data_IF_617847156862
#
_entry.id   IF_617847156862
#
_cell.length_a   1.000
_cell.length_b   1.000
_cell.length_c   1.000
_cell.angle_alpha   90.00
_cell.angle_beta   90.00
_cell.angle_gamma   90.00
#
_symmetry.space_group_name_H-M   'P 1'
#
loop_
_entity.id
_entity.type
_entity.pdbx_description
1 polymer ?
#
# COMPACT_ATOMS: atom_id res chain seq x y z
N UNK A 1 4.46 -13.46 -35.22
CA UNK A 1 5.37 -12.72 -34.01
C UNK A 1 4.27 -12.10 -32.97
N UNK A 2 3.66 -12.45 -31.91
CA UNK A 2 3.58 -12.30 -30.64
C UNK A 2 4.70 -10.62 -30.73
N UNK A 3 4.60 -9.64 -30.46
CA UNK A 3 5.24 -9.01 -30.15
C UNK A 3 5.23 -8.65 -28.46
N UNK A 4 6.46 -8.52 -27.79
CA UNK A 4 6.44 -9.15 -26.74
C UNK A 4 6.26 -7.68 -26.11
N UNK A 5 4.72 -7.86 -25.40
CA UNK A 5 4.15 -6.71 -24.72
C UNK A 5 5.41 -5.90 -23.58
N UNK A 6 5.71 -4.92 -23.88
CA UNK A 6 7.22 -4.08 -22.88
C UNK A 6 6.56 -3.56 -22.14
N UNK A 7 6.36 -3.66 -20.73
CA UNK A 7 6.01 -3.22 -19.69
C UNK A 7 7.22 -2.31 -19.46
N UNK A 8 7.00 -0.99 -18.83
CA UNK A 8 7.78 -0.48 -18.35
C UNK A 8 7.38 0.31 -16.39
N UNK A 9 8.77 -0.51 -15.83
CA UNK A 9 8.10 0.02 -14.04
C UNK A 9 9.00 1.65 -13.70
N UNK A 10 8.06 2.07 -13.23
CA UNK A 10 8.99 3.58 -12.97
C UNK A 10 8.67 4.30 -12.08
N UNK A 11 8.78 5.26 -11.07
CA UNK A 11 8.22 6.14 -10.04
C UNK A 11 7.22 7.18 -11.18
N UNK A 12 6.08 6.85 -10.73
CA UNK A 12 5.31 8.48 -11.11
C UNK A 12 6.04 9.56 -11.58
N UNK A 13 5.31 10.65 -11.67
CA UNK A 13 5.47 11.83 -12.34
C UNK A 13 3.75 12.79 -11.92
N UNK A 14 4.01 14.12 -11.56
CA UNK A 14 3.09 14.65 -11.44
C UNK A 14 1.63 14.91 -12.76
N UNK A 15 2.38 14.64 -14.23
CA UNK A 15 1.28 14.62 -15.32
C UNK A 15 0.60 13.08 -14.97
N UNK A 16 0.93 12.02 -13.84
CA UNK A 16 0.30 10.72 -13.92
C UNK A 16 -1.29 11.06 -13.44
N UNK A 17 -1.04 12.24 -12.23
CA UNK A 17 -1.94 12.23 -11.30
C UNK A 17 -3.52 11.77 -12.07
N UNK A 18 -4.20 12.84 -13.20
CA UNK A 18 -5.24 12.59 -14.14
C UNK A 18 -5.65 10.72 -14.27
N UNK A 19 -4.86 10.42 -14.78
CA UNK A 19 -4.88 8.85 -15.42
C UNK A 19 -4.64 8.18 -14.32
N UNK A 20 -3.83 8.41 -13.53
CA UNK A 20 -4.30 7.63 -12.03
C UNK A 20 -5.50 7.22 -10.94
N UNK A 21 -6.00 8.68 -11.15
CA UNK A 21 -7.45 8.73 -10.68
C UNK A 21 -8.55 7.93 -11.02
N UNK A 22 -8.34 8.06 -12.86
CA UNK A 22 -8.94 6.84 -13.57
C UNK A 22 -8.41 5.46 -13.15
N UNK A 23 -7.58 5.09 -13.15
CA UNK A 23 -6.80 3.82 -13.14
C UNK A 23 -7.51 3.53 -11.52
N UNK A 24 -7.83 3.97 -10.53
CA UNK A 24 -8.10 3.90 -9.19
C UNK A 24 -9.45 3.60 -9.16
N UNK A 25 -10.17 4.92 -9.53
CA UNK A 25 -11.94 4.44 -10.07
C UNK A 25 -12.10 2.79 -11.02
N UNK A 26 -11.35 2.62 -11.76
CA UNK A 26 -11.14 1.14 -12.76
C UNK A 26 -10.80 0.27 -11.47
N UNK A 27 -10.28 0.20 -10.94
CA UNK A 27 -9.82 -0.70 -9.94
C UNK A 27 -10.38 -1.23 -8.83
N UNK A 28 -10.95 -0.04 -8.48
CA UNK A 28 -11.26 -0.16 -6.94
C UNK A 28 -12.84 0.39 -6.79
N UNK A 29 -13.55 0.96 -7.81
CA UNK A 29 -14.98 1.11 -7.72
C UNK A 29 -15.05 2.57 -6.74
N UNK A 30 -13.96 3.35 -5.86
CA UNK A 30 -14.32 4.34 -4.97
C UNK A 30 -15.02 5.54 -5.71
N UNK A 31 -16.02 6.24 -4.58
CA UNK A 31 -16.44 7.08 -5.48
C UNK A 31 -15.22 8.59 -5.48
N UNK A 32 -15.75 9.33 -6.63
CA UNK A 32 -14.27 10.65 -6.86
C UNK A 32 -14.14 11.65 -5.86
N UNK A 33 -14.92 11.53 -4.97
CA UNK A 33 -15.04 12.48 -3.62
C UNK A 33 -13.64 11.42 -2.67
N UNK A 34 -13.73 10.66 -2.49
CA UNK A 34 -12.47 9.74 -1.79
C UNK A 34 -11.39 9.73 -2.43
N UNK A 35 -11.84 9.65 -3.83
CA UNK A 35 -10.01 9.59 -4.77
C UNK A 35 -9.36 11.01 -4.75
N UNK A 36 -10.31 12.39 -4.77
CA UNK A 36 -9.98 13.55 -4.58
C UNK A 36 -9.30 13.76 -3.70
N UNK A 37 -10.13 13.23 -2.55
CA UNK A 37 -9.37 13.81 -1.03
C UNK A 37 -8.28 12.55 -0.53
N UNK A 38 -7.94 11.50 -1.36
CA UNK A 38 -6.79 11.09 -1.42
C UNK A 38 -5.65 11.89 -1.85
N UNK A 39 -5.65 12.06 -3.71
CA UNK A 39 -5.06 12.83 -4.49
C UNK A 39 -4.60 14.26 -4.09
N UNK A 40 -5.44 14.76 -3.49
CA UNK A 40 -5.33 16.42 -3.03
C UNK A 40 -4.32 15.98 -1.47
N UNK A 41 -4.25 15.23 -0.23
CA UNK A 41 -3.56 15.33 0.63
C UNK A 41 -2.28 14.32 0.80
N UNK A 42 -2.45 12.66 0.03
CA UNK A 42 -1.77 11.97 0.19
C UNK A 42 -0.77 11.65 -0.82
N UNK A 43 -1.27 12.22 -2.43
CA UNK A 43 -0.57 11.68 -3.61
C UNK A 43 0.70 12.44 -4.03
N UNK A 44 1.71 11.50 -3.67
CA UNK A 44 3.13 12.37 -3.78
C UNK A 44 3.70 11.40 -5.23
N UNK A 45 4.23 12.33 -6.22
CA UNK A 45 4.56 11.43 -7.32
C UNK A 45 5.90 10.50 -7.01
N UNK A 46 6.93 11.11 -6.52
CA UNK A 46 7.75 10.42 -5.91
C UNK A 46 7.39 9.11 -4.85
N UNK A 47 6.56 8.89 -3.94
CA UNK A 47 5.88 7.69 -3.49
C UNK A 47 4.92 6.88 -4.19
N UNK A 48 4.98 7.02 -5.44
CA UNK A 48 3.94 6.03 -6.73
C UNK A 48 5.05 5.59 -7.53
N UNK A 49 4.37 4.48 -7.36
CA UNK A 49 5.16 3.41 -8.53
C UNK A 49 4.42 2.82 -9.49
N UNK A 50 4.85 3.15 -10.48
CA UNK A 50 3.67 2.61 -11.87
C UNK A 50 4.34 1.41 -12.96
N UNK A 51 3.50 0.05 -13.69
CA UNK A 51 3.53 0.11 -14.96
C UNK A 51 2.90 0.99 -15.91
N UNK A 52 3.45 1.06 -16.59
CA UNK A 52 3.39 1.74 -17.95
C UNK A 52 3.37 0.60 -19.20
N UNK A 53 1.93 0.79 -20.21
CA UNK A 53 2.34 0.24 -20.96
C UNK A 53 1.88 1.05 -22.27
N UNK A 54 2.81 1.51 -22.99
CA UNK A 54 2.50 2.57 -24.39
C UNK A 54 2.44 3.99 -23.86
N UNK A 55 3.38 3.80 -22.78
CA UNK A 55 2.90 5.53 -21.39
C UNK A 55 2.13 5.60 -20.89
N UNK A 56 1.22 4.77 -20.88
CA UNK A 56 -0.19 4.77 -20.23
C UNK A 56 -0.16 4.12 -18.62
N UNK A 57 -0.41 4.12 -17.45
CA UNK A 57 -0.49 3.66 -16.53
C UNK A 57 -1.41 2.74 -16.45
N UNK A 58 -1.11 0.91 -16.33
CA UNK A 58 -1.88 -0.24 -16.41
C UNK A 58 -1.97 -0.59 -15.43
N UNK A 59 -0.81 -0.22 -13.98
CA UNK A 59 -0.67 -0.69 -12.48
C UNK A 59 -0.05 0.26 -11.70
N UNK A 60 -0.26 0.48 -10.59
CA UNK A 60 -0.29 1.18 -9.29
C UNK A 60 0.53 1.11 -8.31
N UNK A 61 1.34 1.53 -7.29
CA UNK A 61 0.68 1.35 -5.91
C UNK A 61 1.59 2.52 -5.17
N UNK A 62 1.24 3.18 -3.94
CA UNK A 62 1.11 3.93 -2.74
C UNK A 62 2.66 3.59 -2.17
N UNK A 63 3.33 4.73 -2.15
CA UNK A 63 4.24 4.70 -0.58
C UNK A 63 3.65 5.05 0.42
N UNK A 64 3.13 5.07 1.10
CA UNK A 64 3.30 6.22 1.97
C UNK A 64 3.95 6.21 3.59
N UNK A 65 4.80 7.80 3.50
CA UNK A 65 5.80 7.30 4.49
C UNK A 65 5.72 6.96 5.85
N UNK A 66 5.93 6.40 6.86
CA UNK A 66 5.80 5.67 7.92
C UNK A 66 7.28 5.54 8.96
N UNK A 67 7.00 5.90 10.25
CA UNK A 67 8.09 5.53 10.92
C UNK A 67 7.49 4.31 11.65
N UNK A 68 8.21 3.07 11.82
CA UNK A 68 8.01 2.20 12.68
C UNK A 68 9.32 1.68 13.98
N UNK A 69 8.89 2.26 15.46
CA UNK A 69 9.49 2.03 16.82
C UNK A 69 9.16 1.16 17.34
N UNK A 70 10.43 0.59 17.58
CA UNK A 70 10.96 -0.42 18.19
C UNK A 70 12.23 -0.34 18.93
N UNK A 71 12.25 -1.06 20.34
CA UNK A 71 13.26 -0.48 21.50
C UNK A 71 13.99 1.05 21.06
N UNK A 72 13.07 1.80 21.24
CA UNK A 72 13.49 3.05 21.12
C UNK A 72 13.84 3.60 19.91
N UNK A 73 14.27 2.68 19.21
CA UNK A 73 14.64 3.13 17.49
C UNK A 73 14.19 3.20 16.49
N UNK A 74 13.63 4.24 15.95
CA UNK A 74 12.87 4.57 14.58
C UNK A 74 13.46 3.97 13.47
N UNK A 75 12.49 3.17 12.79
CA UNK A 75 13.03 3.14 11.48
C UNK A 75 12.35 3.42 10.24
N UNK A 76 12.98 3.88 9.36
CA UNK A 76 12.20 4.52 8.10
C UNK A 76 11.29 3.26 7.42
N UNK A 77 10.52 3.31 7.25
CA UNK A 77 9.42 2.50 6.66
C UNK A 77 8.36 2.75 5.85
N UNK A 78 7.74 2.48 4.62
CA UNK A 78 6.77 2.40 3.70
C UNK A 78 5.73 1.73 4.20
N UNK A 79 4.12 2.65 4.06
CA UNK A 79 3.15 1.61 3.93
C UNK A 79 2.88 1.67 2.78
N UNK A 80 2.73 -0.06 1.95
CA UNK A 80 2.08 -0.11 0.40
C UNK A 80 0.87 0.02 0.34
N UNK A 81 0.04 0.58 -0.40
CA UNK A 81 -1.47 1.00 -0.29
C UNK A 81 -1.72 0.83 -1.97
N UNK A 82 -3.11 0.71 -1.66
CA UNK A 82 -3.90 0.60 -3.51
C UNK A 82 -2.75 0.10 -4.34
N UNK A 83 -2.27 -1.28 -4.03
CA UNK A 83 -2.02 -2.25 -5.18
C UNK A 83 -3.04 -2.54 -6.20
N UNK A 84 -2.94 -2.13 -6.98
CA UNK A 84 -4.12 -1.76 -8.35
C UNK A 84 -3.17 -2.42 -9.58
N UNK A 85 -4.11 -3.23 -10.35
CA UNK A 85 -4.23 -3.37 -11.77
C UNK A 85 -5.12 -3.44 -12.76
N UNK A 86 -5.10 -2.71 -13.81
CA UNK A 86 -5.95 -2.52 -14.62
C UNK A 86 -7.00 -3.85 -15.18
N UNK A 87 -8.10 -4.18 -15.41
CA UNK A 87 -8.88 -5.24 -15.19
C UNK A 87 -8.28 -6.46 -16.52
N UNK A 88 -7.91 -5.23 -17.64
CA UNK A 88 -7.42 -5.82 -19.30
C UNK A 88 -6.09 -6.69 -18.81
N UNK A 89 -5.06 -6.19 -18.01
CA UNK A 89 -3.93 -6.31 -17.59
C UNK A 89 -3.48 -7.31 -16.56
N UNK A 90 -4.66 -8.01 -15.91
CA UNK A 90 -4.61 -9.14 -15.12
C UNK A 90 -3.73 -10.32 -15.84
N UNK A 91 -3.60 -11.07 -14.57
CA UNK A 91 -2.85 -12.17 -14.92
C UNK A 91 -1.90 -12.01 -15.50
N UNK A 92 -1.19 -11.46 -15.56
CA UNK A 92 0.22 -11.04 -16.17
C UNK A 92 1.61 -10.68 -15.53
N UNK A 93 1.15 -11.29 -14.34
CA UNK A 93 2.44 -10.91 -13.12
C UNK A 93 2.57 -9.55 -12.84
N UNK A 94 1.83 -8.57 -13.58
CA UNK A 94 2.33 -7.25 -13.46
C UNK A 94 2.72 -6.74 -12.03
N UNK A 95 1.44 -6.76 -10.97
CA UNK A 95 1.38 -6.68 -9.70
C UNK A 95 2.82 -7.41 -8.75
N UNK A 96 3.08 -8.23 -9.50
CA UNK A 96 3.99 -8.79 -8.81
C UNK A 96 5.75 -8.59 -9.06
N UNK A 97 6.05 -7.91 -10.63
CA UNK A 97 7.06 -7.24 -10.96
C UNK A 97 6.89 -5.52 -10.73
N UNK A 98 5.74 -5.24 -10.39
CA UNK A 98 5.89 -3.69 -9.76
C UNK A 98 6.03 -3.92 -8.44
N UNK A 99 5.52 -5.18 -7.54
CA UNK A 99 6.45 -5.11 -6.33
C UNK A 99 7.94 -5.18 -5.63
N UNK A 100 8.32 -6.21 -7.03
CA UNK A 100 9.59 -6.34 -7.05
C UNK A 100 10.72 -5.36 -7.51
N UNK A 101 10.49 -4.54 -8.32
CA UNK A 101 10.66 -2.83 -8.55
C UNK A 101 10.57 -2.13 -7.20
N UNK A 102 9.83 -2.05 -6.87
CA UNK A 102 9.54 -1.24 -5.90
C UNK A 102 10.18 -1.47 -4.39
N UNK A 103 10.31 -2.57 -4.34
CA UNK A 103 11.25 -2.97 -3.13
C UNK A 103 12.61 -2.62 -3.53
N UNK A 104 13.06 -3.13 -5.00
CA UNK A 104 14.45 -2.88 -5.21
C UNK A 104 14.80 -1.45 -5.06
N UNK A 105 13.62 -0.53 -5.30
CA UNK A 105 14.33 0.75 -5.09
C UNK A 105 14.38 1.52 -3.66
N UNK A 106 13.45 1.11 -3.31
CA UNK A 106 13.21 1.03 -1.31
C UNK A 106 14.45 0.59 -0.77
N UNK A 107 15.36 -0.49 -1.00
CA UNK A 107 16.50 -0.83 -0.75
C UNK A 107 17.94 -0.02 -1.32
N UNK A 108 17.68 0.80 -2.25
CA UNK A 108 18.32 1.65 -2.72
C UNK A 108 18.01 3.08 -2.34
N UNK A 109 17.12 3.17 -1.29
CA UNK A 109 17.09 4.26 -0.47
C UNK A 109 17.09 4.04 0.87
N UNK A 110 17.78 3.02 1.01
CA UNK A 110 17.70 2.71 2.81
C UNK A 110 16.95 2.43 3.82
N UNK A 111 15.40 2.33 2.88
CA UNK A 111 14.34 2.28 3.50
C UNK A 111 14.09 0.92 4.29
N UNK A 112 14.17 0.66 5.39
CA UNK A 112 14.36 -0.35 6.32
C UNK A 112 13.55 -1.81 5.98
N UNK A 113 12.11 -1.06 5.85
CA UNK A 113 10.76 -2.31 5.71
C UNK A 113 9.67 -1.96 4.95
N UNK A 114 9.33 -2.36 4.79
CA UNK A 114 7.68 -1.85 3.62
C UNK A 114 6.68 -2.55 4.01
N UNK A 115 6.12 -2.35 4.64
CA UNK A 115 4.40 -3.28 4.81
C UNK A 115 3.22 -2.88 4.44
N UNK A 116 2.29 -3.56 4.41
CA UNK A 116 1.03 -3.69 3.72
C UNK A 116 -0.03 -4.52 4.87
N UNK A 117 -1.14 -3.96 4.55
CA UNK A 117 -2.50 -5.28 5.25
C UNK A 117 -3.21 -5.53 4.11
N UNK A 118 -3.41 -6.58 4.03
CA UNK A 118 -3.88 -7.31 3.11
C UNK A 118 -5.78 -7.10 2.91
N UNK A 119 -6.35 -6.92 2.06
CA UNK A 119 -7.86 -6.65 1.86
C UNK A 119 -8.10 -7.92 2.69
N UNK A 120 -8.00 -8.83 1.69
CA UNK A 120 -9.05 -10.41 2.08
C UNK A 120 -7.75 -11.31 2.52
N UNK A 121 -8.38 -12.05 3.22
CA UNK A 121 -7.47 -13.58 3.69
C UNK A 121 -6.79 -14.38 2.12
N UNK A 122 -7.42 -14.37 1.22
CA UNK A 122 -6.25 -15.25 -0.32
C UNK A 122 -5.27 -14.45 -0.45
N UNK A 123 -5.32 -12.97 -0.16
CA UNK A 123 -3.97 -12.64 -0.25
C UNK A 123 -2.79 -12.44 0.65
N UNK A 124 -2.91 -12.74 1.64
CA UNK A 124 -1.91 -13.45 2.38
C UNK A 124 -1.14 -14.48 1.46
N UNK A 125 -1.75 -15.40 1.21
CA UNK A 125 -0.82 -16.30 0.55
C UNK A 125 -0.05 -15.82 -0.74
N UNK A 126 -0.62 -14.87 -1.68
CA UNK A 126 -0.20 -13.82 -2.32
C UNK A 126 0.82 -13.22 -2.55
N UNK A 127 0.81 -12.49 -0.87
CA UNK A 127 2.01 -11.43 -0.94
C UNK A 127 2.97 -12.11 -0.23
N UNK A 128 2.70 -13.66 0.58
CA UNK A 128 3.91 -14.33 1.07
C UNK A 128 4.66 -14.91 0.10
N UNK A 129 3.80 -15.28 -1.26
CA UNK A 129 4.89 -15.96 -2.43
C UNK A 129 5.92 -14.58 -2.81
N UNK A 130 5.75 -13.37 -2.33
CA UNK A 130 6.24 -12.02 -3.10
C UNK A 130 7.46 -11.61 -1.71
N UNK A 131 7.46 -12.51 -0.60
CA UNK A 131 8.82 -12.00 0.36
C UNK A 131 7.84 -11.45 1.95
N UNK A 132 6.57 -11.04 1.35
CA UNK A 132 6.22 -10.61 2.91
C UNK A 132 6.04 -11.91 3.98
N UNK A 133 6.04 -11.49 5.05
CA UNK A 133 5.53 -12.60 5.91
C UNK A 133 4.52 -11.42 7.22
N UNK A 134 4.07 -12.37 7.81
CA UNK A 134 3.14 -11.75 8.73
C UNK A 134 3.36 -11.53 10.12
N UNK A 135 4.10 -10.13 10.29
CA UNK A 135 4.62 -9.57 11.81
C UNK A 135 3.94 -8.93 12.63
N UNK A 136 2.66 -7.96 11.52
CA UNK A 136 2.40 -7.51 12.96
C UNK A 136 0.77 -7.98 13.25
N UNK A 137 0.00 -7.37 14.21
CA UNK A 137 -0.91 -7.77 14.56
C UNK A 137 -2.21 -6.58 14.67
N UNK A 138 -3.20 -6.46 13.73
CA UNK A 138 -3.87 -5.26 14.90
C UNK A 138 -4.98 -5.60 15.59
N UNK A 139 -4.75 -5.04 16.71
CA UNK A 139 -6.52 -5.55 17.68
C UNK A 139 -7.92 -4.48 17.62
N UNK A 140 -8.70 -4.85 17.00
CA UNK A 140 -9.79 -4.07 16.55
C UNK A 140 -10.34 -4.03 17.89
N UNK A 141 -11.00 -2.97 18.55
CA UNK A 141 -12.38 -2.77 19.65
C UNK A 141 -13.28 -2.22 18.62
N UNK A 142 -14.64 -3.13 18.79
CA UNK A 142 -15.90 -2.53 18.42
C UNK A 142 -16.43 -1.13 19.44
N UNK A 143 -16.45 -0.29 19.06
CA UNK A 143 -17.10 0.27 20.09
C UNK A 143 -18.33 0.91 19.67
N UNK A 144 -19.54 0.54 20.83
CA UNK A 144 -20.95 1.09 20.15
C UNK A 144 -21.29 2.28 21.37
N UNK A 145 -21.15 3.31 20.55
CA UNK A 145 -21.81 4.43 21.26
C UNK A 145 -23.08 4.68 22.14
N UNK A 146 -22.95 4.89 23.25
CA UNK A 146 -24.31 4.54 24.19
C UNK A 146 -24.85 6.01 23.45
N UNK A 147 -26.23 6.05 22.87
CA UNK A 147 -26.90 7.16 22.67
C UNK A 147 -27.12 8.42 23.58
N UNK A 148 -26.41 9.55 23.55
CA UNK A 148 -26.67 10.75 24.65
C UNK A 148 -25.56 10.75 25.71
N UNK A 149 -24.76 9.83 25.29
CA UNK A 149 -23.18 10.28 26.13
C UNK A 149 -22.38 10.76 25.40
N UNK A 150 -21.42 11.93 26.86
CA UNK A 150 -20.17 12.74 26.02
C UNK A 150 -19.33 11.86 25.38
N UNK A 151 -19.17 12.89 24.04
CA UNK A 151 -18.19 12.36 23.02
C UNK A 151 -16.87 11.90 24.27
N UNK A 152 -16.38 10.07 24.10
CA UNK A 152 -15.34 9.77 24.99
C UNK A 152 -14.31 10.52 24.39
N UNK A 153 -13.09 11.03 24.95
CA UNK A 153 -11.90 11.46 24.43
C UNK A 153 -10.85 9.91 24.49
N UNK A 154 -10.32 9.54 23.25
CA UNK A 154 -9.94 8.60 22.59
C UNK A 154 -8.13 8.83 23.47
N UNK A 155 -8.10 8.02 24.93
CA UNK A 155 -7.07 8.14 24.68
C UNK A 155 -6.28 7.45 24.15
N UNK A 156 -4.71 7.69 23.05
CA UNK A 156 -3.90 6.57 22.85
C UNK A 156 -3.14 6.00 23.56
N UNK A 157 -3.34 4.73 23.90
CA UNK A 157 -2.85 3.88 25.27
C UNK A 157 -1.94 3.10 24.41
N UNK A 158 -0.22 3.18 24.91
CA UNK A 158 0.64 2.48 24.21
C UNK A 158 0.37 0.91 24.27
N UNK A 159 0.46 0.07 23.11
CA UNK A 159 0.49 -1.10 23.41
C UNK A 159 1.51 -1.65 24.26
N UNK A 160 0.73 -2.11 25.41
CA UNK A 160 1.76 -3.38 26.53
C UNK A 160 2.46 -4.00 25.25
N UNK A 161 4.60 -3.89 25.66
CA UNK A 161 5.25 -4.80 24.76
C UNK A 161 4.80 -6.25 24.62
N UNK A 162 4.98 -6.59 23.37
CA UNK A 162 4.62 -8.02 22.73
C UNK A 162 5.64 -8.67 22.89
N UNK A 163 6.36 -8.53 24.00
CA UNK A 163 7.71 -9.69 24.52
C UNK A 163 7.42 -10.52 24.86
N UNK A 164 5.92 -10.75 25.63
CA UNK A 164 5.86 -11.91 26.56
C UNK A 164 4.95 -13.06 25.79
N UNK A 165 5.03 -13.56 24.46
CA UNK A 165 4.26 -14.71 23.99
C UNK A 165 5.03 -15.28 22.74
N UNK A 166 6.49 -15.48 22.89
CA UNK A 166 7.18 -15.96 22.02
C UNK A 166 7.42 -17.70 22.74
N UNK A 167 7.45 -17.74 23.65
CA UNK A 167 7.46 -19.00 24.64
C UNK A 167 6.01 -19.66 25.16
N UNK A 168 5.40 -20.31 24.09
CA UNK A 168 4.12 -21.47 24.47
C UNK A 168 3.99 -22.23 23.40
#
# INVERSE_FOLDING_TARGET
MMEEQKFTFTQANAAMAAPLKQLWQIVFGDTPDYIGLFFENRFEPENTMVALFEGAPVAMLYLLPITIRQNDIDYNARYIYAVGTHPDYRSQGLSGALLKATHARLAQEGVALSLLVPAEPSLFAYYGMRGFSTEFYRKTVAYAPKKGGPLATLKTARLPELSAQRDR
#
